data_IF_336910634720
#
_entry.id   IF_336910634720
#
_cell.length_a   1.000
_cell.length_b   1.000
_cell.length_c   1.000
_cell.angle_alpha   90.00
_cell.angle_beta   90.00
_cell.angle_gamma   90.00
#
_symmetry.space_group_name_H-M   'P 1'
#
loop_
_entity.id
_entity.type
_entity.pdbx_description
1 polymer ?
#
# COMPACT_ATOMS: atom_id res chain seq x y z
N UNK A 1 -27.80 25.29 15.59
CA UNK A 1 -27.54 24.25 14.20
C UNK A 1 -26.11 24.41 14.48
N UNK A 2 -25.63 22.59 14.07
CA UNK A 2 -23.80 22.46 13.70
C UNK A 2 -23.89 23.63 12.52
N UNK A 3 -22.51 24.54 12.48
CA UNK A 3 -22.13 25.28 11.57
C UNK A 3 -21.78 23.97 10.48
N UNK A 4 -22.21 24.24 9.51
CA UNK A 4 -21.71 23.60 8.26
C UNK A 4 -20.01 24.26 7.75
N UNK A 5 -18.85 23.19 8.02
CA UNK A 5 -17.58 23.56 7.59
C UNK A 5 -17.83 23.99 6.17
N UNK A 6 -16.56 24.97 6.06
CA UNK A 6 -16.44 25.53 5.02
C UNK A 6 -15.33 24.47 4.19
N UNK A 7 -15.19 24.30 2.73
CA UNK A 7 -14.25 22.93 2.07
C UNK A 7 -13.07 23.60 2.44
N UNK A 8 -12.73 24.59 2.48
CA UNK A 8 -11.35 24.98 3.41
C UNK A 8 -10.18 23.97 4.39
N UNK A 9 -11.57 23.20 5.08
CA UNK A 9 -10.99 22.66 6.28
C UNK A 9 -11.02 21.04 6.21
N UNK A 10 -11.29 20.47 5.13
CA UNK A 10 -11.44 19.38 4.59
C UNK A 10 -10.20 18.43 3.64
N UNK A 11 -9.33 19.67 3.15
CA UNK A 11 -8.12 18.99 2.63
C UNK A 11 -6.70 20.23 3.06
N UNK A 12 -5.56 18.94 2.62
CA UNK A 12 -4.46 19.85 3.23
C UNK A 12 -3.43 19.64 2.25
N UNK A 13 -2.66 20.99 1.64
CA UNK A 13 -1.72 20.30 0.49
C UNK A 13 -0.08 19.61 1.25
N UNK A 14 0.50 19.25 0.72
CA UNK A 14 2.38 18.70 0.97
C UNK A 14 2.73 18.92 -0.25
N UNK A 15 3.97 19.08 -0.44
CA UNK A 15 5.24 19.26 -1.51
C UNK A 15 5.74 17.90 -1.55
N UNK A 16 5.19 16.86 -2.65
CA UNK A 16 6.13 15.82 -2.84
C UNK A 16 6.23 15.89 -4.59
N UNK A 17 7.69 15.45 -4.85
CA UNK A 17 8.43 15.32 -5.90
C UNK A 17 8.10 16.70 -6.88
N UNK A 18 8.12 17.92 -5.99
CA UNK A 18 8.35 19.10 -6.61
C UNK A 18 6.65 19.69 -6.92
N UNK A 19 5.84 18.72 -6.57
CA UNK A 19 4.58 19.04 -6.71
C UNK A 19 3.50 19.06 -5.46
N UNK A 20 2.59 20.13 -5.70
CA UNK A 20 1.91 20.23 -4.36
C UNK A 20 0.69 19.26 -4.50
N UNK A 21 0.15 18.13 -3.96
CA UNK A 21 -0.28 17.15 -3.41
C UNK A 21 -1.37 17.11 -2.15
N UNK A 22 -2.72 17.19 -3.20
CA UNK A 22 -3.84 17.46 -1.71
C UNK A 22 -4.52 16.11 -1.14
N UNK A 23 -4.67 16.24 0.40
CA UNK A 23 -4.88 15.28 1.28
C UNK A 23 -5.84 15.43 1.25
N UNK A 24 -6.47 15.06 2.19
CA UNK A 24 -8.49 15.00 2.61
C UNK A 24 -7.49 15.01 4.55
N UNK A 25 -8.16 16.28 4.77
CA UNK A 25 -8.02 16.52 6.54
C UNK A 25 -9.30 16.11 7.03
N UNK A 26 -9.32 14.70 7.55
CA UNK A 26 -10.39 14.39 8.43
C UNK A 26 -10.11 14.92 10.08
N UNK A 27 -10.33 16.69 9.91
CA UNK A 27 -10.46 17.67 11.17
C UNK A 27 -11.19 17.79 11.83
N UNK A 28 -10.72 16.60 12.98
CA UNK A 28 -11.20 17.25 14.48
C UNK A 28 -10.35 16.92 15.20
N UNK A 29 -9.19 15.95 14.71
CA UNK A 29 -7.85 15.64 15.71
C UNK A 29 -6.49 15.66 14.33
N UNK A 30 -6.11 16.05 15.20
CA UNK A 30 -4.34 16.01 14.61
C UNK A 30 -4.03 14.73 14.17
N UNK A 31 -4.83 14.22 12.85
CA UNK A 31 -5.03 12.59 12.54
C UNK A 31 -3.64 12.11 12.48
N UNK A 32 -3.74 10.85 12.41
CA UNK A 32 -2.56 9.25 12.14
C UNK A 32 -2.29 10.21 10.42
N UNK A 33 -3.58 10.67 9.84
CA UNK A 33 -3.17 11.27 8.24
C UNK A 33 -2.39 12.28 8.16
N UNK A 34 -2.74 13.39 8.58
CA UNK A 34 -1.35 14.83 8.80
C UNK A 34 -0.14 14.47 9.12
N UNK A 35 0.18 13.80 10.00
CA UNK A 35 1.28 12.67 10.89
C UNK A 35 2.10 11.72 9.31
N UNK A 36 0.84 11.19 8.77
CA UNK A 36 2.00 9.89 8.20
C UNK A 36 2.06 11.13 6.70
N UNK A 37 1.44 11.65 6.02
CA UNK A 37 2.04 12.92 5.20
C UNK A 37 3.13 13.71 5.45
N UNK A 38 3.39 13.97 6.82
CA UNK A 38 4.42 15.42 7.26
C UNK A 38 5.63 14.25 7.37
N UNK A 39 5.63 12.84 8.14
CA UNK A 39 6.53 12.12 8.34
C UNK A 39 6.95 11.28 6.77
N UNK A 40 6.69 11.80 5.51
CA UNK A 40 6.67 10.80 4.28
C UNK A 40 8.04 10.56 4.27
N UNK A 41 8.75 12.00 4.22
CA UNK A 41 10.63 11.63 3.98
C UNK A 41 11.12 11.27 4.73
N UNK A 42 10.37 11.12 6.01
CA UNK A 42 11.68 10.93 7.25
C UNK A 42 11.14 9.42 7.81
N UNK A 43 10.16 8.96 7.11
CA UNK A 43 9.80 7.85 8.01
C UNK A 43 9.96 6.64 7.23
N UNK A 44 10.03 6.65 5.86
CA UNK A 44 10.51 5.25 4.32
C UNK A 44 11.43 6.73 2.82
N UNK A 45 12.25 7.20 3.38
CA UNK A 45 12.90 7.80 2.16
C UNK A 45 13.28 6.98 1.69
N UNK A 46 13.65 5.30 1.52
CA UNK A 46 13.78 4.46 0.65
C UNK A 46 13.07 3.80 -0.12
N UNK A 47 11.56 4.36 0.46
CA UNK A 47 10.40 3.37 -0.54
C UNK A 47 9.94 5.31 -1.47
N UNK A 48 10.55 6.33 -0.67
CA UNK A 48 10.03 7.18 -2.24
C UNK A 48 11.28 7.50 -3.10
N UNK A 49 12.47 7.42 -2.51
CA UNK A 49 13.74 6.79 -3.59
C UNK A 49 13.24 5.68 -4.38
N UNK A 50 12.93 4.81 -3.64
CA UNK A 50 12.41 3.79 -4.99
C UNK A 50 11.04 4.16 -6.06
N UNK A 51 9.84 4.58 -5.72
CA UNK A 51 9.18 5.18 -6.49
C UNK A 51 9.82 5.99 -7.51
N UNK A 52 10.84 7.18 -7.21
CA UNK A 52 11.27 8.03 -7.45
C UNK A 52 11.93 7.66 -9.12
N UNK A 53 12.91 6.31 -8.79
CA UNK A 53 13.51 5.60 -9.58
C UNK A 53 12.64 4.70 -10.47
N UNK A 54 11.32 4.59 -10.63
CA UNK A 54 10.35 3.82 -11.54
C UNK A 54 10.25 4.72 -12.59
N UNK A 55 10.30 4.34 -14.06
CA UNK A 55 9.76 4.67 -15.08
C UNK A 55 8.55 4.91 -15.21
N UNK A 56 7.59 6.18 -15.76
CA UNK A 56 6.75 6.59 -15.33
C UNK A 56 6.16 5.75 -16.50
N UNK A 57 6.21 5.04 -17.52
CA UNK A 57 6.09 4.37 -18.80
C UNK A 57 5.55 2.73 -17.71
N UNK A 58 6.11 2.53 -16.70
CA UNK A 58 5.71 1.20 -16.14
C UNK A 58 4.41 1.17 -15.07
N UNK A 59 3.98 0.01 -14.21
CA UNK A 59 2.68 0.06 -13.89
C UNK A 59 3.27 -0.35 -12.08
N UNK A 60 2.87 0.58 -11.28
CA UNK A 60 2.92 -0.09 -10.05
C UNK A 60 1.74 -0.50 -9.35
N UNK A 61 2.01 -1.32 -8.58
CA UNK A 61 1.02 -2.19 -7.60
C UNK A 61 1.52 -1.84 -6.10
N UNK A 62 0.72 -0.76 -5.38
CA UNK A 62 0.89 -0.72 -4.03
C UNK A 62 -0.35 -1.52 -3.32
N UNK A 63 0.18 -3.04 -2.77
CA UNK A 63 -0.58 -3.54 -2.26
C UNK A 63 -0.46 -3.11 -0.08
N UNK A 64 -1.45 -3.01 0.36
CA UNK A 64 -1.71 -2.54 1.92
C UNK A 64 -1.73 -1.40 1.89
N UNK A 65 -2.26 -0.24 0.88
CA UNK A 65 -2.26 1.31 0.35
C UNK A 65 -2.74 1.94 1.23
N UNK A 66 -3.15 1.64 2.05
CA UNK A 66 -3.98 2.57 3.76
C UNK A 66 -4.36 3.81 2.54
N UNK A 67 -4.14 5.10 3.52
CA UNK A 67 -4.76 6.44 2.87
C UNK A 67 -3.87 6.83 1.56
N UNK A 68 -3.36 5.67 1.38
CA UNK A 68 -2.60 5.88 -0.19
C UNK A 68 -1.62 7.00 -0.46
N UNK A 69 -0.70 7.14 0.51
CA UNK A 69 0.67 8.16 0.65
C UNK A 69 1.22 7.90 -0.64
N UNK A 70 1.61 6.56 -0.80
CA UNK A 70 2.75 5.94 -1.59
C UNK A 70 2.32 6.03 -2.92
N UNK A 71 0.59 5.16 -3.06
CA UNK A 71 -0.39 5.54 -4.03
C UNK A 71 -0.56 6.74 -4.85
N UNK A 72 -0.56 8.15 -4.36
CA UNK A 72 -0.70 9.91 -4.48
C UNK A 72 0.76 9.66 -4.81
N UNK A 73 2.06 9.70 -4.20
CA UNK A 73 3.39 9.93 -4.61
C UNK A 73 3.56 9.35 -6.13
N UNK A 74 2.98 7.98 -6.30
CA UNK A 74 3.74 7.42 -7.42
C UNK A 74 2.85 7.99 -8.72
N UNK A 75 1.65 8.41 -8.18
CA UNK A 75 0.60 9.28 -9.18
C UNK A 75 0.85 10.31 -9.82
N UNK A 76 1.51 11.20 -8.61
CA UNK A 76 2.37 12.39 -8.87
C UNK A 76 3.22 12.60 -9.95
N UNK A 77 3.75 11.30 -10.13
CA UNK A 77 5.10 11.06 -11.06
C UNK A 77 4.50 10.79 -12.45
N UNK A 78 3.60 10.71 -12.38
CA UNK A 78 2.48 10.03 -13.89
C UNK A 78 2.60 8.49 -13.50
N UNK A 79 2.92 8.05 -12.75
CA UNK A 79 3.15 6.17 -12.62
C UNK A 79 2.10 5.82 -12.79
N UNK A 80 0.73 5.02 -13.74
CA UNK A 80 -0.17 4.43 -13.19
C UNK A 80 -0.07 2.98 -12.15
N UNK A 81 -0.65 3.52 -11.74
CA UNK A 81 -0.76 2.68 -10.22
C UNK A 81 -1.61 2.19 -9.41
N UNK A 82 -2.15 0.79 -9.29
CA UNK A 82 -2.97 0.17 -9.06
C UNK A 82 -2.69 -0.16 -6.93
N UNK A 83 -4.19 0.55 -6.27
CA UNK A 83 -3.41 0.28 -5.24
C UNK A 83 -4.65 -0.81 -4.44
N UNK A 84 -4.41 -1.15 -3.44
CA UNK A 84 -5.01 -2.56 -2.64
C UNK A 84 -5.03 -2.06 -1.44
N UNK A 85 -6.21 -2.15 -0.56
CA UNK A 85 -6.40 -1.76 0.60
C UNK A 85 -7.79 -2.20 1.17
N UNK A 86 -7.83 -3.08 2.07
CA UNK A 86 -9.17 -3.85 2.45
C UNK A 86 -9.88 -3.23 3.71
N UNK A 87 -9.23 -2.38 4.96
CA UNK A 87 -9.91 -1.74 5.77
C UNK A 87 -10.92 -0.70 4.93
N UNK A 88 -11.88 -0.99 5.23
CA UNK A 88 -12.89 0.38 4.29
C UNK A 88 -12.58 1.50 4.86
N UNK A 89 -12.51 2.11 6.14
CA UNK A 89 -11.86 3.71 6.60
C UNK A 89 -10.93 4.04 5.38
N UNK A 90 -9.36 3.44 5.91
CA UNK A 90 -8.42 3.61 4.65
C UNK A 90 -8.67 3.74 3.37
N UNK A 91 -9.68 2.58 2.67
CA UNK A 91 -9.79 2.33 1.64
C UNK A 91 -10.80 4.39 0.81
N UNK A 92 -11.78 4.41 1.63
CA UNK A 92 -12.70 5.62 1.33
C UNK A 92 -11.68 6.57 1.00
N UNK A 93 -10.64 7.27 2.65
CA UNK A 93 -9.95 7.89 2.31
C UNK A 93 -8.51 8.31 0.82
N UNK A 94 -8.51 7.23 1.16
CA UNK A 94 -7.40 6.08 -0.54
C UNK A 94 -8.43 6.95 -1.50
N UNK A 95 -9.89 6.56 -1.73
CA UNK A 95 -10.63 7.19 -2.98
C UNK A 95 -10.58 8.87 -2.94
N UNK A 96 -10.53 9.30 -2.12
CA UNK A 96 -10.72 10.67 -1.81
C UNK A 96 -9.60 11.48 -2.10
N UNK A 97 -8.11 10.72 -1.60
CA UNK A 97 -6.74 11.53 -2.39
C UNK A 97 -6.64 11.06 -3.33
N UNK A 98 -7.19 10.18 -4.05
CA UNK A 98 -7.08 9.69 -5.32
C UNK A 98 -8.06 10.82 -6.59
N UNK A 99 -9.27 11.14 -6.38
CA UNK A 99 -10.05 11.96 -6.62
C UNK A 99 -9.53 13.53 -6.45
N UNK A 100 -9.16 14.10 -4.97
CA UNK A 100 -8.51 15.40 -5.16
C UNK A 100 -6.99 15.46 -5.71
N UNK A 101 -6.67 14.80 -6.55
CA UNK A 101 -5.17 14.68 -7.35
C UNK A 101 -5.60 15.11 -9.31
N UNK A 102 -6.59 14.12 -9.19
CA UNK A 102 -7.01 13.60 -10.69
C UNK A 102 -5.56 12.67 -11.14
N UNK A 103 -4.83 11.84 -10.38
CA UNK A 103 -3.36 11.10 -10.92
C UNK A 103 -4.16 9.75 -11.57
N UNK A 104 -3.51 9.06 -12.50
CA UNK A 104 -3.65 7.76 -12.97
C UNK A 104 -3.82 6.87 -12.26
N UNK A 105 -4.38 6.51 -10.71
CA UNK A 105 -4.75 5.77 -9.76
C UNK A 105 -5.87 5.26 -9.60
N UNK A 106 -5.79 3.66 -9.71
CA UNK A 106 -7.62 3.18 -9.74
C UNK A 106 -7.35 2.65 -7.74
N UNK A 107 -7.85 2.60 -7.48
CA UNK A 107 -7.86 1.73 -5.57
C UNK A 107 -8.88 0.54 -6.00
N UNK A 108 -8.66 -0.15 -4.96
CA UNK A 108 -10.05 -1.94 -4.99
C UNK A 108 -9.84 -1.98 -3.54
N UNK A 109 -11.00 -2.23 -2.91
CA UNK A 109 -11.29 -2.62 -1.65
C UNK A 109 -11.36 -4.10 -1.25
N UNK A 110 -9.91 -4.94 -1.08
CA UNK A 110 -9.95 -6.02 -1.54
C UNK A 110 -8.27 -6.68 -0.67
N UNK A 111 -8.09 -7.60 -0.32
CA UNK A 111 -6.95 -7.97 0.28
C UNK A 111 -6.34 -9.25 -0.78
N UNK A 112 -5.33 -9.19 -0.49
CA UNK A 112 -4.56 -10.34 -1.15
C UNK A 112 -3.92 -11.10 -0.23
N UNK A 113 -4.31 -12.95 -0.36
CA UNK A 113 -3.84 -13.85 0.51
C UNK A 113 -3.95 -15.00 -0.68
N UNK A 114 -3.53 -16.24 -0.13
CA UNK A 114 -3.56 -17.83 -1.32
C UNK A 114 -4.49 -17.93 -1.61
N UNK A 115 -5.43 -17.46 -1.34
CA UNK A 115 -6.88 -18.24 -1.89
C UNK A 115 -8.09 -16.88 -2.31
N UNK A 116 -8.79 -17.40 -3.37
CA UNK A 116 -9.74 -16.23 -2.77
C UNK A 116 -11.32 -16.76 -2.35
N UNK A 117 -11.59 -16.25 -1.27
CA UNK A 117 -12.50 -16.31 -0.23
C UNK A 117 -13.33 -15.28 0.36
N UNK A 118 -14.07 -14.90 1.13
CA UNK A 118 -14.79 -14.21 2.12
C UNK A 118 -13.78 -14.45 3.59
N UNK A 119 -13.23 -13.37 4.03
CA UNK A 119 -12.67 -13.38 5.60
C UNK A 119 -12.87 -12.51 6.34
N UNK A 120 -12.79 -12.31 7.44
CA UNK A 120 -12.44 -11.75 8.51
C UNK A 120 -11.16 -10.93 9.16
N UNK A 121 -11.64 -9.03 8.69
CA UNK A 121 -9.83 -8.38 9.27
C UNK A 121 -10.15 -7.90 10.31
N UNK A 122 -9.26 -8.05 11.37
CA UNK A 122 -9.52 -7.73 12.84
C UNK A 122 -8.78 -6.78 13.19
N UNK A 123 -9.38 -5.59 13.34
CA UNK A 123 -9.12 -4.05 13.40
C UNK A 123 -8.94 -3.72 14.78
N UNK A 124 -7.52 -2.52 15.30
CA UNK A 124 -7.20 -2.66 16.36
C UNK A 124 -8.63 -1.16 16.39
N UNK A 125 -8.72 -0.24 15.72
CA UNK A 125 -9.60 1.11 15.43
C UNK A 125 -10.05 1.46 14.40
N UNK A 126 -11.63 2.07 14.14
CA UNK A 126 -11.94 2.58 12.86
C UNK A 126 -11.02 3.47 12.06
N UNK A 127 -9.98 4.39 13.07
CA UNK A 127 -9.51 5.71 12.55
C UNK A 127 -8.41 5.58 11.57
N UNK A 128 -8.98 6.23 10.81
CA UNK A 128 -8.47 6.22 9.19
C UNK A 128 -7.27 6.80 9.52
N UNK A 129 -5.90 5.74 8.68
CA UNK A 129 -4.90 6.03 8.75
C UNK A 129 -4.36 5.41 9.97
N UNK A 130 -4.84 3.94 10.71
CA UNK A 130 -4.36 3.52 11.56
C UNK A 130 -3.50 1.93 10.79
N UNK A 131 -2.30 1.86 10.52
CA UNK A 131 -1.88 0.65 10.47
C UNK A 131 -2.60 -0.67 11.44
N UNK A 132 -1.78 -2.16 11.24
CA UNK A 132 -1.80 -3.01 12.51
C UNK A 132 -3.70 -3.53 12.11
N UNK A 133 -3.74 -3.58 11.40
CA UNK A 133 -5.16 -4.45 10.51
C UNK A 133 -4.44 -6.13 10.14
N UNK A 134 -5.22 -7.29 10.34
CA UNK A 134 -4.67 -8.15 10.13
C UNK A 134 -5.97 -9.35 10.15
N UNK A 135 -5.63 -9.93 8.64
CA UNK A 135 -6.67 -10.71 8.60
C UNK A 135 -6.60 -12.23 9.10
N UNK A 136 -7.73 -12.64 9.51
CA UNK A 136 -8.08 -13.76 10.10
C UNK A 136 -7.34 -14.03 11.93
N UNK A 137 -7.53 -12.26 12.27
CA UNK A 137 -7.09 -12.23 13.16
C UNK A 137 -8.05 -11.31 14.66
N UNK A 138 -9.13 -12.21 15.29
CA UNK A 138 -9.68 -11.44 16.41
C UNK A 138 -9.25 -10.39 16.80
N UNK A 139 -9.71 -9.25 16.86
CA UNK A 139 -9.26 -7.85 17.37
C UNK A 139 -10.96 -7.49 17.94
N UNK A 140 -10.15 -6.17 18.75
CA UNK A 140 -11.77 -5.58 19.40
C UNK A 140 -12.96 -5.34 18.57
N UNK A 141 -12.57 -5.12 17.07
CA UNK A 141 -13.22 -4.82 16.06
C UNK A 141 -12.95 -5.93 14.79
N UNK A 142 -14.27 -6.36 14.30
CA UNK A 142 -13.95 -7.35 13.35
C UNK A 142 -15.00 -7.06 11.86
N UNK A 143 -14.18 -6.81 10.84
CA UNK A 143 -15.24 -6.76 9.52
C UNK A 143 -15.13 -7.81 8.52
N UNK A 144 -15.83 -8.28 7.58
CA UNK A 144 -16.01 -9.09 6.63
C UNK A 144 -15.30 -7.97 5.37
N UNK A 145 -14.10 -9.04 4.62
CA UNK A 145 -13.48 -8.78 3.52
C UNK A 145 -13.61 -9.81 2.22
N UNK A 146 -12.89 -9.26 1.44
CA UNK A 146 -13.06 -10.57 0.08
C UNK A 146 -11.52 -10.61 -0.42
N UNK A 147 -10.79 -11.69 0.07
CA UNK A 147 -9.80 -11.95 -0.33
C UNK A 147 -9.87 -12.73 -1.63
N UNK A 148 -8.40 -12.33 -2.62
CA UNK A 148 -8.27 -13.38 -3.55
C UNK A 148 -6.72 -13.23 -4.21
N UNK A 149 -6.49 -14.39 -4.18
CA UNK A 149 -4.95 -14.44 -4.93
C UNK A 149 -4.48 -13.83 -6.13
N UNK A 150 -3.31 -13.14 -6.05
CA UNK A 150 -3.22 -11.54 -7.24
C UNK A 150 -2.74 -12.47 -8.43
N UNK A 151 -2.31 -13.79 -8.18
CA UNK A 151 -1.79 -14.60 -9.20
C UNK A 151 -2.76 -15.00 -10.24
N UNK A 152 -4.12 -15.36 -10.05
CA UNK A 152 -5.35 -15.25 -10.56
C UNK A 152 -5.78 -14.51 -11.29
N UNK A 153 -6.10 -13.16 -10.23
CA UNK A 153 -6.69 -12.22 -11.03
C UNK A 153 -5.84 -11.47 -12.39
N UNK A 154 -4.36 -11.83 -12.52
CA UNK A 154 -3.52 -11.35 -13.48
C UNK A 154 -3.44 -12.38 -14.57
N UNK A 155 -3.86 -13.88 -14.35
CA UNK A 155 -3.76 -14.37 -15.19
C UNK A 155 -5.30 -14.47 -16.00
N UNK A 156 -6.26 -14.32 -15.37
CA UNK A 156 -7.47 -14.09 -16.23
C UNK A 156 -7.37 -12.21 -16.69
N UNK A 157 -6.65 -11.75 -16.62
CA UNK A 157 -6.39 -10.48 -17.46
C UNK A 157 -7.44 -9.38 -16.32
N UNK A 158 -7.73 -9.97 -15.22
CA UNK A 158 -8.39 -8.81 -14.37
C UNK A 158 -7.59 -7.98 -13.97
N UNK A 159 -6.36 -8.25 -13.60
CA UNK A 159 -5.90 -7.13 -13.33
C UNK A 159 -3.94 -6.93 -14.25
N UNK A 160 -4.03 -5.89 -14.60
CA UNK A 160 -2.92 -5.77 -15.85
C UNK A 160 -1.35 -6.89 -15.11
N UNK A 161 -0.45 -6.99 -15.96
CA UNK A 161 0.74 -7.75 -14.90
C UNK A 161 1.44 -6.39 -14.78
N UNK A 162 2.25 -5.94 -13.14
CA UNK A 162 2.49 -5.37 -12.45
C UNK A 162 3.83 -5.40 -12.91
N UNK A 163 4.35 -4.06 -13.37
CA UNK A 163 6.02 -3.84 -13.34
C UNK A 163 6.82 -4.10 -11.90
N UNK A 164 6.03 -3.39 -10.85
CA UNK A 164 6.39 -3.02 -10.06
C UNK A 164 5.56 -3.47 -8.97
N UNK A 165 5.80 -3.73 -7.36
CA UNK A 165 4.92 -3.92 -6.81
C UNK A 165 5.75 -3.87 -5.19
N UNK A 166 4.91 -2.81 -4.79
CA UNK A 166 4.87 -2.87 -2.62
C UNK A 166 3.95 -3.30 -2.34
N UNK A 167 4.59 -4.23 -1.28
CA UNK A 167 3.95 -4.35 -0.26
C UNK A 167 4.25 -4.62 1.36
N UNK A 168 3.36 -3.90 1.87
CA UNK A 168 3.23 -3.65 3.26
C UNK A 168 1.38 -3.71 4.20
N UNK A 169 2.02 -5.19 4.16
CA UNK A 169 0.68 -5.70 5.00
C UNK A 169 0.55 -6.74 6.33
N UNK A 170 1.06 -5.90 7.20
CA UNK A 170 1.36 -6.62 8.81
C UNK A 170 0.58 -7.63 8.97
N UNK A 171 1.61 -8.70 9.28
CA UNK A 171 1.43 -10.02 9.14
C UNK A 171 0.96 -10.89 8.60
N UNK A 172 0.58 -10.71 7.56
CA UNK A 172 -0.27 -11.29 6.14
C UNK A 172 0.70 -12.12 4.81
N UNK A 173 1.83 -11.82 5.07
CA UNK A 173 3.23 -11.91 4.02
C UNK A 173 3.59 -13.24 3.60
N UNK A 174 3.25 -13.93 4.11
CA UNK A 174 3.64 -15.53 3.73
C UNK A 174 2.01 -16.37 2.70
N UNK A 175 1.05 -15.60 3.21
CA UNK A 175 -0.43 -15.86 2.95
C UNK A 175 -0.41 -15.41 1.12
N UNK A 176 0.41 -13.66 0.91
CA UNK A 176 0.53 -13.21 0.26
C UNK A 176 1.48 -13.64 -0.50
N UNK A 177 2.75 -13.61 -0.09
CA UNK A 177 3.61 -14.55 -1.15
C UNK A 177 3.05 -16.25 -2.19
N UNK A 178 2.42 -16.68 -1.13
CA UNK A 178 2.44 -18.07 -1.92
C UNK A 178 0.69 -17.25 -2.89
N UNK A 179 0.16 -16.64 -3.34
CA UNK A 179 -1.09 -16.42 -4.00
C UNK A 179 -0.61 -15.09 -4.99
N UNK A 180 0.66 -14.47 -4.91
CA UNK A 180 1.42 -13.77 -5.89
C UNK A 180 2.63 -14.03 -6.11
N UNK A 181 3.00 -15.48 -6.32
CA UNK A 181 5.10 -16.14 -6.47
C UNK A 181 4.69 -15.81 -8.17
N UNK A 182 3.62 -16.36 -9.10
CA UNK A 182 4.13 -16.00 -10.55
C UNK A 182 4.12 -14.60 -10.87
N UNK A 183 3.23 -13.71 -10.51
CA UNK A 183 3.06 -12.44 -10.74
C UNK A 183 3.88 -11.55 -9.94
N UNK A 184 4.68 -11.49 -8.71
CA UNK A 184 6.12 -11.25 -8.54
C UNK A 184 7.05 -11.61 -9.30
N UNK A 185 7.23 -12.99 -9.55
CA UNK A 185 8.80 -13.45 -10.25
C UNK A 185 8.28 -13.03 -12.11
N UNK A 186 7.65 -12.18 -11.61
CA UNK A 186 7.90 -11.32 -13.73
C UNK A 186 8.03 -9.60 -13.19
N UNK A 187 7.68 -9.09 -12.19
CA UNK A 187 7.67 -7.64 -11.74
C UNK A 187 9.70 -7.68 -12.45
N UNK A 188 9.85 -6.44 -12.47
CA UNK A 188 11.24 -5.89 -12.57
C UNK A 188 12.01 -5.65 -11.21
N UNK A 189 11.05 -4.78 -10.32
CA UNK A 189 11.56 -4.81 -8.75
C UNK A 189 9.89 -4.63 -7.93
N UNK A 190 10.65 -4.90 -6.41
CA UNK A 190 9.19 -6.25 -5.49
C UNK A 190 10.08 -4.53 -4.48
N UNK A 191 9.33 -3.95 -4.04
CA UNK A 191 9.53 -3.22 -2.76
C UNK A 191 9.07 -3.97 -1.40
N UNK A 192 9.29 -4.39 -0.41
CA UNK A 192 8.32 -5.43 0.21
C UNK A 192 8.99 -5.78 1.94
N UNK A 193 8.14 -5.19 3.04
CA UNK A 193 7.77 -5.04 4.19
C UNK A 193 7.87 -6.25 5.18
N UNK A 194 8.74 -6.97 5.29
CA UNK A 194 9.28 -8.71 5.44
C UNK A 194 9.36 -8.66 7.01
N UNK A 195 8.30 -9.39 7.91
CA UNK A 195 8.87 -9.87 9.34
C UNK A 195 9.60 -10.48 9.82
N UNK A 196 10.56 -10.92 10.04
CA UNK A 196 11.96 -11.75 10.93
C UNK A 196 11.36 -13.27 10.52
N UNK A 197 10.03 -13.60 10.86
CA UNK A 197 9.25 -14.62 10.71
C UNK A 197 9.19 -15.35 9.36
N UNK A 198 9.17 -14.52 8.24
CA UNK A 198 8.75 -14.81 7.15
C UNK A 198 10.28 -14.35 6.00
N UNK A 199 11.47 -14.14 6.95
CA UNK A 199 12.58 -14.32 5.99
C UNK A 199 13.07 -14.59 5.07
N UNK A 200 12.12 -16.36 4.90
CA UNK A 200 12.23 -17.21 3.76
C UNK A 200 11.94 -16.48 2.59
N UNK A 201 11.18 -16.43 2.01
CA UNK A 201 10.78 -15.29 1.07
C UNK A 201 11.86 -14.36 0.66
N UNK A 202 12.42 -13.95 1.24
CA UNK A 202 13.88 -13.12 0.76
C UNK A 202 14.74 -14.35 0.00
N UNK A 203 14.66 -15.70 0.22
CA UNK A 203 15.95 -16.27 -0.43
C UNK A 203 14.85 -17.01 -1.93
N UNK A 204 13.18 -16.99 -1.57
CA UNK A 204 12.79 -17.37 -2.91
C UNK A 204 12.21 -16.69 -4.17
N UNK A 205 12.67 -15.11 -3.68
CA UNK A 205 12.98 -13.66 -4.42
C UNK A 205 13.98 -13.90 -5.29
N UNK A 206 14.83 -14.01 -4.40
CA UNK A 206 16.50 -14.65 -4.92
C UNK A 206 16.65 -15.53 -5.76
N UNK A 207 16.16 -17.02 -5.22
CA UNK A 207 15.30 -17.94 -6.44
C UNK A 207 14.94 -17.70 -7.72
N UNK A 208 14.30 -16.77 -7.62
CA UNK A 208 13.55 -16.28 -9.17
C UNK A 208 14.10 -14.96 -9.64
N UNK A 209 15.16 -15.17 -9.32
CA UNK A 209 16.48 -14.12 -10.35
C UNK A 209 16.54 -12.57 -9.51
N UNK A 210 15.75 -12.52 -8.35
CA UNK A 210 16.03 -11.03 -7.83
C UNK A 210 17.59 -10.88 -6.96
N UNK A 211 17.71 -9.46 -6.82
CA UNK A 211 19.05 -9.10 -6.24
C UNK A 211 18.45 -7.89 -5.15
N UNK A 212 18.92 -8.18 -4.14
CA UNK A 212 18.86 -7.19 -2.96
C UNK A 212 19.40 -5.86 -3.16
N UNK A 213 18.88 -5.18 -3.38
CA UNK A 213 19.50 -3.61 -3.59
C UNK A 213 19.07 -2.85 -2.52
N UNK A 214 18.50 -2.97 -1.40
CA UNK A 214 18.09 -2.58 -0.26
C UNK A 214 17.72 -2.86 0.73
N UNK A 215 18.19 -2.81 2.24
CA UNK A 215 17.53 -3.49 3.19
C UNK A 215 17.64 -2.55 4.65
N UNK A 216 16.29 -1.95 4.96
CA UNK A 216 15.95 -0.88 5.49
C UNK A 216 15.53 -1.67 6.89
N UNK A 217 15.76 -1.05 8.29
CA UNK A 217 15.36 -1.45 9.37
C UNK A 217 14.20 -0.46 9.33
N UNK A 218 13.18 -1.32 9.72
CA UNK A 218 11.23 -0.33 10.04
C UNK A 218 11.59 -0.71 12.04
N UNK A 219 11.56 -1.98 12.23
CA UNK A 219 11.89 -2.22 14.17
C UNK A 219 12.76 -3.24 14.43
N UNK A 220 13.08 -3.82 15.09
CA UNK A 220 13.65 -4.73 15.16
C UNK A 220 13.41 -6.52 14.85
N UNK A 221 11.39 -6.77 14.83
CA UNK A 221 11.33 -7.74 13.74
C UNK A 221 10.85 -7.81 12.44
N UNK A 222 11.33 -6.56 11.74
CA UNK A 222 10.79 -6.15 10.39
C UNK A 222 11.60 -5.24 9.50
N UNK A 223 11.68 -5.64 8.45
CA UNK A 223 12.58 -4.96 7.20
C UNK A 223 11.53 -4.39 6.06
N UNK A 224 12.27 -3.14 5.74
CA UNK A 224 11.95 -2.87 3.99
C UNK A 224 13.46 -3.83 3.02
N UNK A 225 13.12 -4.12 2.46
CA UNK A 225 13.36 -4.94 1.31
C UNK A 225 13.40 -4.84 -0.01
N UNK A 226 14.37 -3.76 -0.81
CA UNK A 226 14.13 -3.67 -2.10
C UNK A 226 14.81 -4.88 -3.21
N UNK A 227 13.70 -5.46 -4.12
CA UNK A 227 14.93 -6.27 -4.86
C UNK A 227 14.63 -5.86 -6.41
N UNK A 228 15.53 -6.52 -7.32
CA UNK A 228 15.24 -5.64 -8.70
C UNK A 228 15.87 -6.87 -9.85
N UNK A 229 15.62 -7.22 -10.64
CA UNK A 229 16.14 -8.01 -11.65
C UNK A 229 17.27 -7.33 -12.59
#
# INVERSE_FOLDING_TARGET
MPKLRTTSDQFFKAKIFNQNITFVNLSNQPTYVQSRVLRLKSKEPETIDWIESIPVTDTLFDVGANIGIYTISAGARGIKTYAFEPHSGNFNILCQNISANNFPCTAYCIAFSNKSAFDIMGVKNYHPGVADNTINKNKEYNHGVVVHDLDSLVEVNALPQPHHIKIDIDGHEDKFYQGAKKTIGKCKSVLFEIETQYEYIVDELKNQGFKIIGKHKRNENEHNFIFSK
#
